data_IF_666471377954
#
_entry.id   IF_666471377954
#
_cell.length_a   1.000
_cell.length_b   1.000
_cell.length_c   1.000
_cell.angle_alpha   90.00
_cell.angle_beta   90.00
_cell.angle_gamma   90.00
#
_symmetry.space_group_name_H-M   'P 1'
#
loop_
_entity.id
_entity.type
_entity.pdbx_description
1 polymer ?
#
# COMPACT_ATOMS: atom_id res chain seq x y z
N UNK A 1 19.10 -10.50 4.51
CA UNK A 1 19.16 -10.60 3.00
C UNK A 1 17.61 -11.20 3.15
N UNK A 2 16.32 -10.91 3.84
CA UNK A 2 15.50 -11.29 4.17
C UNK A 2 13.75 -10.22 3.79
N UNK A 3 14.65 -8.77 3.90
CA UNK A 3 13.65 -7.75 3.98
C UNK A 3 13.03 -7.12 2.42
N UNK A 4 13.21 -8.16 1.60
CA UNK A 4 13.14 -7.27 0.18
C UNK A 4 11.62 -7.83 -0.26
N UNK A 5 11.05 -8.94 0.08
CA UNK A 5 10.12 -9.60 -0.67
C UNK A 5 8.44 -8.38 -0.79
N UNK A 6 8.38 -7.86 0.42
CA UNK A 6 7.71 -7.44 1.64
C UNK A 6 6.84 -5.86 0.45
N UNK A 7 7.75 -5.50 -0.12
CA UNK A 7 7.98 -4.32 -1.08
C UNK A 7 7.17 -3.86 -2.24
N UNK A 8 6.43 -4.49 -2.59
CA UNK A 8 5.59 -5.00 -3.82
C UNK A 8 4.42 -5.05 -3.49
N UNK A 9 3.85 -5.58 -2.06
CA UNK A 9 2.24 -5.82 -1.89
C UNK A 9 2.01 -5.29 -0.66
N UNK A 10 2.29 -4.24 -0.59
CA UNK A 10 2.13 -2.99 0.81
C UNK A 10 1.49 -1.52 0.58
N UNK A 11 0.54 -1.64 -0.77
CA UNK A 11 -0.46 -0.57 -0.59
C UNK A 11 -1.30 -0.29 0.62
N UNK A 12 -0.79 -0.57 1.48
CA UNK A 12 -1.54 -0.51 3.35
C UNK A 12 -0.79 0.25 4.03
N UNK A 13 -1.64 1.51 4.13
CA UNK A 13 -1.54 2.97 4.90
C UNK A 13 -1.51 2.34 6.19
N UNK A 14 -1.02 1.36 6.97
CA UNK A 14 -0.98 0.86 8.12
C UNK A 14 0.36 -0.10 8.13
N UNK A 15 1.07 -0.51 7.24
CA UNK A 15 1.90 -1.49 7.41
C UNK A 15 3.79 -0.84 7.21
N UNK A 16 3.53 0.19 6.53
CA UNK A 16 5.21 0.45 6.28
C UNK A 16 5.48 2.22 6.83
N UNK A 17 4.48 2.52 8.10
CA UNK A 17 5.00 4.01 8.24
C UNK A 17 6.23 3.75 9.30
N UNK A 18 6.97 2.52 10.02
CA UNK A 18 7.80 2.85 10.54
C UNK A 18 9.30 2.34 9.41
N UNK A 19 9.07 2.52 8.32
CA UNK A 19 10.07 1.96 7.02
C UNK A 19 10.45 3.48 6.90
N UNK A 20 12.07 3.91 6.46
CA UNK A 20 12.70 4.99 6.07
C UNK A 20 12.34 4.73 4.14
N UNK A 21 12.15 5.66 3.30
CA UNK A 21 12.37 5.45 2.52
C UNK A 21 13.66 5.01 2.04
N UNK A 22 14.67 5.42 2.88
CA UNK A 22 16.39 4.45 2.62
C UNK A 22 16.21 3.13 3.05
N UNK A 23 15.39 2.67 3.51
CA UNK A 23 15.25 1.27 4.12
C UNK A 23 14.32 0.38 3.02
N UNK A 24 14.41 1.30 2.07
CA UNK A 24 13.84 0.54 0.83
C UNK A 24 14.86 0.18 0.06
N UNK A 25 15.62 -1.19 -0.63
CA UNK A 25 16.61 -1.70 -1.24
C UNK A 25 16.58 -0.84 -2.18
N UNK A 26 17.72 -0.46 -3.06
CA UNK A 26 18.26 0.54 -3.95
C UNK A 26 17.27 0.33 -5.63
N UNK A 27 17.52 -1.23 -5.59
CA UNK A 27 16.57 -2.05 -6.98
C UNK A 27 15.43 -1.57 -6.72
N UNK A 28 14.56 -1.43 -6.05
CA UNK A 28 13.28 -1.29 -5.43
C UNK A 28 12.83 -0.13 -5.69
N UNK A 29 13.78 0.92 -5.47
CA UNK A 29 12.81 2.73 -4.78
C UNK A 29 12.11 2.91 -6.05
N UNK A 30 12.52 2.78 -7.66
CA UNK A 30 12.32 3.02 -8.43
C UNK A 30 10.37 2.16 -8.46
N UNK A 31 10.65 1.47 -7.74
CA UNK A 31 8.98 0.44 -7.81
C UNK A 31 7.77 1.26 -6.62
N UNK A 32 8.67 2.32 -5.62
CA UNK A 32 7.86 2.93 -4.99
C UNK A 32 7.21 3.84 -6.24
N UNK A 33 5.60 4.33 -6.04
CA UNK A 33 4.96 5.27 -6.67
C UNK A 33 5.14 6.79 -6.20
N UNK A 34 5.64 7.17 -6.85
CA UNK A 34 5.90 9.04 -6.37
C UNK A 34 5.18 9.65 -5.38
N UNK A 35 3.69 9.58 -5.36
CA UNK A 35 2.67 9.97 -4.24
C UNK A 35 3.19 9.20 -3.01
N UNK A 36 3.54 7.84 -2.75
CA UNK A 36 4.21 7.32 -2.36
C UNK A 36 5.37 7.54 -1.20
N UNK A 37 6.28 7.89 -2.21
CA UNK A 37 7.71 8.26 -1.93
C UNK A 37 7.36 9.77 -0.88
N UNK A 38 6.83 10.89 -1.85
CA UNK A 38 6.01 11.99 -1.06
C UNK A 38 5.49 11.74 0.17
N UNK A 39 4.95 11.46 0.36
CA UNK A 39 4.36 10.94 1.73
C UNK A 39 5.43 10.68 2.58
N UNK A 40 6.09 9.32 2.12
CA UNK A 40 7.22 9.05 3.14
C UNK A 40 8.42 10.16 3.40
N UNK A 41 8.71 10.68 2.52
CA UNK A 41 9.82 11.39 2.71
C UNK A 41 10.04 12.61 3.38
N UNK A 42 8.08 13.03 3.26
CA UNK A 42 7.52 14.71 3.81
C UNK A 42 7.19 14.45 5.29
N UNK A 43 7.44 13.05 5.86
CA UNK A 43 6.96 13.26 7.17
C UNK A 43 8.48 13.54 8.21
N UNK A 44 8.03 14.12 9.47
CA UNK A 44 9.21 14.36 10.32
C UNK A 44 9.31 13.59 10.87
N UNK A 45 10.77 13.30 12.11
CA UNK A 45 10.88 12.53 12.79
C UNK A 45 9.93 12.10 13.43
N UNK A 46 9.59 13.48 14.69
CA UNK A 46 8.41 13.32 15.63
C UNK A 46 7.15 11.98 14.67
N UNK A 47 6.63 12.84 13.18
CA UNK A 47 5.70 12.22 12.71
C UNK A 47 6.00 10.36 12.73
N UNK A 48 7.02 10.39 12.61
CA UNK A 48 7.72 8.88 12.00
C UNK A 48 7.54 8.12 13.59
N UNK A 49 7.86 9.05 14.17
CA UNK A 49 7.67 8.34 15.70
C UNK A 49 6.47 7.63 16.41
N UNK A 50 5.72 8.72 16.08
CA UNK A 50 4.13 8.62 16.50
C UNK A 50 3.57 7.71 15.25
N UNK A 51 4.10 7.26 14.29
CA UNK A 51 3.58 5.64 12.90
C UNK A 51 4.56 4.63 14.08
N UNK A 52 5.53 4.65 14.86
CA UNK A 52 6.67 3.59 15.01
C UNK A 52 5.36 2.97 16.18
N UNK A 53 5.53 4.00 17.06
CA UNK A 53 4.53 3.84 18.59
C UNK A 53 3.32 3.35 18.30
N UNK A 54 2.23 3.54 16.94
CA UNK A 54 0.88 3.59 16.68
C UNK A 54 0.69 1.97 15.85
N UNK A 55 1.97 1.49 15.12
CA UNK A 55 1.76 0.29 14.92
C UNK A 55 2.54 -0.63 15.77
N UNK A 56 3.44 -0.74 16.36
CA UNK A 56 3.87 -1.16 17.49
C UNK A 56 2.54 -1.79 18.49
N UNK A 57 1.33 -0.54 18.85
CA UNK A 57 0.48 -0.92 19.58
C UNK A 57 -0.85 -0.94 18.32
N UNK A 58 -0.32 -1.77 17.22
CA UNK A 58 -1.71 -1.46 16.49
C UNK A 58 -3.20 -2.79 16.43
N UNK A 59 -2.46 -3.49 17.41
CA UNK A 59 -3.87 -4.53 17.84
C UNK A 59 -4.56 -3.85 18.93
N UNK A 60 -4.20 -2.75 19.59
CA UNK A 60 -5.15 -1.91 20.90
C UNK A 60 -6.47 -1.30 19.82
N UNK A 61 -6.62 -1.65 18.15
CA UNK A 61 -7.49 -0.37 17.41
C UNK A 61 -7.72 -2.13 17.43
N UNK A 62 -9.01 -1.42 17.54
CA UNK A 62 -10.32 -2.75 16.31
C UNK A 62 -10.53 -2.63 15.14
N UNK A 63 -10.62 -1.34 14.53
CA UNK A 63 -10.77 -1.22 13.31
C UNK A 63 -9.76 0.50 12.26
N UNK A 64 -9.73 0.18 10.93
CA UNK A 64 -8.72 1.59 11.05
C UNK A 64 -9.56 2.69 11.21
N UNK A 65 -10.95 2.75 11.51
CA UNK A 65 -11.53 4.25 11.85
C UNK A 65 -11.00 4.75 13.68
N UNK A 66 -10.78 3.67 14.38
CA UNK A 66 -10.01 3.70 15.99
C UNK A 66 -8.71 4.08 15.41
N UNK A 67 -7.84 3.54 14.53
CA UNK A 67 -6.60 3.51 14.48
C UNK A 67 -6.38 5.59 13.76
N UNK A 68 -7.21 5.58 12.99
CA UNK A 68 -7.68 7.21 12.18
C UNK A 68 -7.55 8.05 13.24
N UNK A 69 -8.76 8.11 14.20
CA UNK A 69 -9.35 8.85 15.25
C UNK A 69 -8.22 8.94 15.96
N UNK A 70 -7.50 7.72 16.59
CA UNK A 70 -6.12 8.25 17.17
C UNK A 70 -4.82 8.83 17.13
N UNK A 71 -4.71 8.36 15.67
CA UNK A 71 -3.30 9.27 14.97
C UNK A 71 -4.08 11.03 15.06
N UNK A 72 -5.16 11.10 14.81
CA UNK A 72 -5.83 12.42 14.45
C UNK A 72 -5.95 12.83 15.95
N UNK A 73 -5.74 12.20 17.20
CA UNK A 73 -5.29 13.25 18.37
C UNK A 73 -3.92 13.03 18.87
N UNK A 74 -3.22 12.05 18.36
CA UNK A 74 -1.87 12.45 18.44
C UNK A 74 -1.11 13.05 17.30
N UNK A 75 -1.39 13.29 16.45
CA UNK A 75 -0.73 14.25 15.82
C UNK A 75 -1.91 14.59 14.32
N UNK A 76 -2.43 15.89 14.52
CA UNK A 76 -3.54 16.41 13.47
C UNK A 76 -2.67 16.55 12.49
N UNK A 77 -1.27 16.97 12.24
CA UNK A 77 -1.05 16.99 11.11
C UNK A 77 -0.75 15.84 10.32
N UNK A 78 -0.01 14.90 11.09
CA UNK A 78 -0.20 13.90 10.38
C UNK A 78 -1.30 13.16 9.58
N UNK A 79 -2.41 13.50 10.69
CA UNK A 79 -3.73 12.78 10.16
C UNK A 79 -4.19 13.71 8.75
N UNK A 80 -3.74 14.82 8.94
CA UNK A 80 -4.05 15.68 7.38
C UNK A 80 -3.21 15.07 6.40
N UNK A 81 -1.75 14.85 6.67
CA UNK A 81 -1.03 14.25 5.82
C UNK A 81 -1.90 12.67 5.21
N UNK A 82 -2.59 12.34 5.93
CA UNK A 82 -2.42 10.81 5.86
C UNK A 82 -4.13 10.86 4.64
N UNK A 83 -4.83 11.69 5.16
CA UNK A 83 -6.36 12.25 4.32
C UNK A 83 -6.01 12.42 3.07
N UNK A 84 -4.69 13.62 2.98
CA UNK A 84 -4.42 13.91 1.51
C UNK A 84 -4.33 12.65 0.49
N UNK A 85 -3.27 12.31 1.29
CA UNK A 85 -3.29 10.85 0.22
C UNK A 85 -4.05 9.81 0.04
N UNK A 86 -5.11 9.95 0.94
CA UNK A 86 -6.23 8.96 0.89
C UNK A 86 -7.07 9.68 -0.40
N UNK A 87 -7.50 10.72 -0.11
CA UNK A 87 -8.22 11.57 -1.01
C UNK A 87 -7.44 11.67 -2.38
N UNK A 88 -6.35 12.14 -2.96
CA UNK A 88 -5.54 11.24 -3.98
C UNK A 88 -5.83 10.30 -4.38
N UNK A 89 -5.60 9.08 -3.79
CA UNK A 89 -5.77 7.76 -4.58
C UNK A 89 -7.12 7.43 -4.77
N UNK A 90 -8.47 7.92 -4.03
CA UNK A 90 -9.77 8.06 -4.50
C UNK A 90 -9.87 8.90 -6.02
N UNK A 91 -9.20 10.02 -5.52
CA UNK A 91 -9.25 10.60 -7.00
C UNK A 91 -9.02 10.02 -8.28
N UNK A 92 -7.83 9.22 -8.44
CA UNK A 92 -7.14 8.52 -9.25
C UNK A 92 -8.41 7.19 -9.55
N UNK A 93 -8.62 6.68 -8.58
CA UNK A 93 -9.54 5.69 -8.74
C UNK A 93 -10.78 6.17 -9.30
N UNK A 94 -11.46 7.32 -9.07
CA UNK A 94 -12.71 7.97 -9.76
C UNK A 94 -12.48 8.30 -11.19
N UNK A 95 -10.96 8.54 -11.78
CA UNK A 95 -10.65 9.21 -13.42
C UNK A 95 -10.34 7.64 -13.86
N UNK A 96 -10.87 6.50 -13.19
CA UNK A 96 -10.72 5.39 -13.94
C UNK A 96 -11.95 4.94 -14.89
N UNK A 97 -11.96 4.39 -15.81
CA UNK A 97 -12.99 4.10 -16.13
C UNK A 97 -13.81 2.26 -15.87
N UNK A 98 -14.86 2.13 -15.91
CA UNK A 98 -15.22 0.93 -15.15
C UNK A 98 -14.77 -0.12 -15.21
N UNK A 99 -13.95 -1.00 -15.96
CA UNK A 99 -12.98 -1.72 -15.43
C UNK A 99 -12.25 -1.64 -14.79
N UNK A 100 -11.34 -1.04 -14.96
CA UNK A 100 -10.08 -0.61 -14.88
C UNK A 100 -10.58 0.11 -13.52
N UNK A 101 -11.31 0.72 -13.20
CA UNK A 101 -11.98 1.53 -11.40
C UNK A 101 -12.37 0.27 -10.90
N UNK A 102 -13.13 -0.54 -11.13
CA UNK A 102 -13.76 -2.32 -10.66
C UNK A 102 -12.40 -2.87 -10.01
N UNK A 103 -11.56 -2.94 -10.56
CA UNK A 103 -10.30 -3.61 -10.41
C UNK A 103 -9.62 -2.73 -9.34
N UNK A 104 -9.38 -1.67 -9.54
CA UNK A 104 -8.57 -1.23 -8.37
C UNK A 104 -9.44 -1.07 -6.78
N UNK A 105 -10.68 -0.78 -7.16
CA UNK A 105 -11.72 -1.00 -5.72
C UNK A 105 -10.90 -2.43 -5.40
N UNK A 106 -11.09 -3.18 -6.07
CA UNK A 106 -11.07 -4.66 -5.61
C UNK A 106 -9.40 -4.99 -4.78
N UNK A 107 -8.56 -4.04 -5.19
CA UNK A 107 -6.92 -4.30 -4.85
C UNK A 107 -6.56 -3.42 -3.51
N UNK A 108 -7.74 -2.15 -3.85
CA UNK A 108 -7.91 -1.61 -2.23
C UNK A 108 -8.81 -2.39 -0.82
N UNK A 109 -9.29 -2.53 -1.92
CA UNK A 109 -10.32 -4.38 -0.69
C UNK A 109 -9.71 -5.34 -0.47
N UNK A 110 -8.84 -5.52 -0.81
CA UNK A 110 -7.14 -6.67 -0.88
C UNK A 110 -6.16 -6.53 0.37
N UNK A 111 -5.79 -4.97 0.08
CA UNK A 111 -5.03 -4.16 0.90
C UNK A 111 -5.52 -3.78 2.52
N UNK A 112 -6.88 -3.74 2.31
CA UNK A 112 -7.92 -3.19 3.57
C UNK A 112 -7.87 -4.72 4.25
N UNK A 113 -8.49 -5.19 3.90
CA UNK A 113 -8.14 -6.87 4.13
C UNK A 113 -7.20 -7.52 4.99
N UNK A 114 -5.67 -6.88 4.34
CA UNK A 114 -4.51 -7.23 5.31
C UNK A 114 -4.12 -6.34 6.15
N UNK A 115 -4.60 -5.63 6.33
CA UNK A 115 -4.82 -4.40 7.21
C UNK A 115 -5.62 -4.83 8.05
N UNK A 116 -6.99 -5.20 8.46
CA UNK A 116 -7.95 -5.57 9.23
C UNK A 116 -7.02 -6.72 10.05
N UNK A 117 -6.20 -7.63 9.23
CA UNK A 117 -5.42 -8.35 10.26
C UNK A 117 -4.75 -7.82 11.31
N UNK A 118 -3.88 -6.57 10.94
CA UNK A 118 -2.94 -6.01 11.62
C UNK A 118 -3.87 -5.37 12.63
N UNK A 119 -5.24 -4.71 13.09
CA UNK A 119 -5.86 -4.60 13.69
C UNK A 119 -6.68 -5.70 14.59
N UNK A 120 -6.66 -6.31 13.86
CA UNK A 120 -7.07 -7.69 14.78
C UNK A 120 -6.22 -8.60 15.14
N UNK A 121 -4.95 -7.84 15.79
CA UNK A 121 -3.47 -8.81 16.56
C UNK A 121 -3.12 -9.62 15.50
N UNK A 122 -3.04 -9.91 14.36
CA UNK A 122 -3.11 -10.88 13.46
C UNK A 122 -2.25 -10.40 12.58
N UNK A 123 -0.56 -10.99 12.42
CA UNK A 123 0.24 -10.38 11.80
C UNK A 123 0.28 -11.46 10.49
N UNK A 124 -0.33 -11.04 9.39
CA UNK A 124 0.11 -12.42 8.01
C UNK A 124 0.94 -12.83 7.84
N UNK A 125 1.29 -14.12 7.67
CA UNK A 125 2.93 -14.58 7.28
C UNK A 125 2.73 -14.29 5.68
N UNK A 126 4.06 -14.38 5.49
CA UNK A 126 4.88 -13.92 4.26
C UNK A 126 4.21 -15.00 3.23
N UNK A 127 3.60 -15.78 3.50
CA UNK A 127 2.77 -16.65 2.26
C UNK A 127 0.97 -16.09 2.28
N UNK A 128 0.71 -15.31 3.12
CA UNK A 128 -0.51 -14.99 2.63
C UNK A 128 -0.21 -13.41 2.31
N UNK A 129 0.50 -12.85 2.48
CA UNK A 129 1.21 -11.43 1.32
C UNK A 129 1.50 -11.63 0.28
N UNK A 130 2.31 -13.02 0.21
CA UNK A 130 2.25 -13.86 -1.24
C UNK A 130 0.95 -13.81 -2.17
N UNK A 131 0.12 -14.44 -1.22
CA UNK A 131 -1.27 -15.36 -2.09
C UNK A 131 -2.50 -14.03 -2.20
N UNK A 132 -1.87 -12.98 -1.58
CA UNK A 132 -2.73 -12.30 -1.79
C UNK A 132 -2.43 -10.77 -2.84
N UNK A 133 -1.07 -10.64 -2.88
CA UNK A 133 -0.09 -9.81 -4.08
C UNK A 133 -0.52 -10.72 -5.53
N UNK A 134 -0.39 -11.98 -5.44
CA UNK A 134 -0.50 -13.03 -6.81
C UNK A 134 -2.52 -12.56 -6.90
N UNK A 135 -2.80 -12.60 -6.02
CA UNK A 135 -3.99 -12.54 -6.37
C UNK A 135 -4.75 -11.29 -7.16
N UNK A 136 -4.17 -10.08 -6.32
CA UNK A 136 -4.31 -8.69 -7.27
C UNK A 136 -3.42 -8.92 -8.57
N UNK A 137 -2.00 -9.68 -9.16
CA UNK A 137 -1.51 -9.46 -10.39
C UNK A 137 -2.38 -9.98 -11.36
N UNK A 138 -2.96 -11.53 -10.97
CA UNK A 138 -4.20 -12.22 -11.46
C UNK A 138 -5.22 -11.22 -12.33
N UNK A 139 -5.75 -10.69 -11.18
CA UNK A 139 -6.95 -9.75 -11.56
C UNK A 139 -6.35 -8.59 -12.41
N UNK A 140 -5.34 -7.94 -12.10
CA UNK A 140 -4.61 -7.18 -13.17
C UNK A 140 -4.74 -7.81 -14.69
N UNK A 141 -3.89 -9.08 -14.71
CA UNK A 141 -3.83 -9.76 -15.92
C UNK A 141 -4.70 -10.37 -16.71
N UNK A 142 -5.88 -10.55 -15.93
CA UNK A 142 -7.33 -10.98 -16.48
C UNK A 142 -7.94 -9.67 -17.07
N UNK A 143 -7.77 -8.09 -16.52
CA UNK A 143 -8.07 -6.50 -17.29
C UNK A 143 -8.10 -7.46 -19.24
N UNK A 144 -8.90 -6.72 -19.71
CA UNK A 144 -8.79 -6.44 -21.52
C UNK A 144 -7.95 -5.30 -21.66
N UNK A 145 -6.98 -5.65 -22.72
CA UNK A 145 -5.99 -4.00 -22.97
C UNK A 145 -6.28 -2.78 -22.75
N UNK A 146 -7.83 -2.53 -23.10
CA UNK A 146 -7.88 -1.10 -22.59
C UNK A 146 -8.19 -0.58 -21.12
N UNK A 147 -8.81 -1.96 -20.50
CA UNK A 147 -8.51 -1.74 -18.51
C UNK A 147 -7.12 -1.08 -18.37
N UNK A 148 -5.99 -2.33 -19.14
CA UNK A 148 -4.28 -2.06 -18.40
C UNK A 148 -4.11 -0.90 -18.77
N UNK A 149 -4.35 -0.45 -20.07
CA UNK A 149 -3.87 0.95 -20.40
C UNK A 149 -4.86 2.31 -19.38
N UNK A 150 -5.98 2.08 -19.07
CA UNK A 150 -6.51 2.87 -18.29
C UNK A 150 -6.04 2.90 -17.06
N UNK A 151 -5.94 1.79 -16.54
CA UNK A 151 -5.39 1.84 -15.55
C UNK A 151 -3.58 2.28 -14.95
N UNK A 152 -3.16 2.01 -15.93
CA UNK A 152 -1.37 2.57 -16.07
C UNK A 152 -1.60 3.81 -16.62
N UNK A 153 -2.42 4.78 -16.95
CA UNK A 153 -2.62 5.80 -17.19
C UNK A 153 -2.52 7.13 -15.52
N UNK A 154 -2.96 6.09 -14.57
CA UNK A 154 -3.75 7.05 -13.21
C UNK A 154 -2.40 6.53 -12.08
N UNK A 155 -1.72 4.93 -12.35
CA UNK A 155 -1.07 4.20 -11.58
C UNK A 155 0.40 3.59 -12.60
N UNK A 156 1.00 4.15 -13.05
CA UNK A 156 1.72 4.04 -13.75
C UNK A 156 3.32 2.96 -13.37
N UNK A 157 3.59 3.16 -12.10
CA UNK A 157 4.57 2.41 -11.36
C UNK A 157 4.17 1.10 -11.13
N UNK A 158 2.68 0.74 -10.45
CA UNK A 158 1.88 -0.30 -10.21
C UNK A 158 1.78 -1.35 -11.56
N UNK A 159 1.38 -0.76 -12.58
CA UNK A 159 1.51 -1.59 -13.77
C UNK A 159 2.51 -1.84 -13.88
N UNK A 160 3.64 -1.23 -13.92
CA UNK A 160 4.93 -1.56 -13.89
C UNK A 160 5.38 -2.35 -13.13
N UNK A 161 4.92 -2.78 -12.00
CA UNK A 161 5.26 -3.66 -11.40
C UNK A 161 4.16 -5.01 -11.12
N UNK A 162 3.57 -4.71 -11.78
CA UNK A 162 2.18 -6.51 -12.14
C UNK A 162 3.10 -6.30 -13.26
N UNK A 163 3.92 -6.30 -14.08
CA UNK A 163 4.41 -6.70 -15.36
C UNK A 163 5.97 -7.17 -15.33
N UNK A 164 6.22 -6.78 -14.32
CA UNK A 164 7.90 -7.51 -14.51
C UNK A 164 7.93 -8.37 -13.87
N UNK A 165 8.68 -9.57 -14.62
CA UNK A 165 8.65 -10.97 -14.93
C UNK A 165 10.08 -11.33 -13.24
N UNK A 166 10.47 -10.61 -13.18
CA UNK A 166 11.94 -10.46 -11.94
C UNK A 166 11.25 -10.62 -10.88
N UNK A 167 10.52 -9.65 -10.28
CA UNK A 167 9.52 -9.29 -9.44
C UNK A 167 8.41 -10.39 -9.28
N UNK A 168 7.62 -11.12 -10.10
CA UNK A 168 6.59 -12.09 -10.55
C UNK A 168 6.93 -13.34 -10.17
N UNK A 169 8.75 -13.41 -11.05
CA UNK A 169 9.39 -15.13 -10.35
C UNK A 169 9.68 -15.06 -8.80
N UNK A 170 10.16 -13.79 -8.29
CA UNK A 170 10.90 -13.48 -7.10
C UNK A 170 9.11 -13.80 -6.16
N UNK A 171 8.01 -13.46 -6.36
CA UNK A 171 6.68 -13.50 -5.93
C UNK A 171 5.93 -15.12 -6.01
N UNK A 172 6.75 -15.68 -6.84
CA UNK A 172 6.64 -17.04 -7.14
C UNK A 172 7.22 -18.49 -6.16
N UNK A 173 8.75 -17.81 -6.56
CA UNK A 173 9.28 -18.73 -5.47
C UNK A 173 9.33 -18.14 -3.66
#
# INVERSE_FOLDING_TARGET
MIRQIVVVASFALVCTFAFKFEDIPEDYRDLVPKEAKEFMTGLSEPEKAVLKEMHQNVGQYKTEEEFLAALKKKSPELAGKAERFHAMINKKVAALGPEAQGFAKQMLDSARQVRAQYFAGNKPSRAELKKAAMGVITKYNALSAAGKEDFQKQFPILSKVFTNEKLLKRLQN
#
